data_IF_057171533607
#
_entry.id   IF_057171533607
#
_cell.length_a   1.000
_cell.length_b   1.000
_cell.length_c   1.000
_cell.angle_alpha   90.00
_cell.angle_beta   90.00
_cell.angle_gamma   90.00
#
_symmetry.space_group_name_H-M   'P 1'
#
loop_
_entity.id
_entity.type
_entity.pdbx_description
1 polymer ?
#
# COMPACT_ATOMS: atom_id res chain seq x y z
N UNK A 1 -11.39 24.21 -7.97
CA UNK A 1 -10.16 23.17 -8.06
C UNK A 1 -10.88 21.41 -9.10
N UNK A 2 -9.72 21.43 -9.91
CA UNK A 2 -10.36 20.65 -10.51
C UNK A 2 -9.84 18.86 -10.50
N UNK A 3 -9.31 19.19 -8.79
CA UNK A 3 -9.44 17.49 -8.42
C UNK A 3 -10.32 17.86 -7.22
N UNK A 4 -11.86 16.82 -7.25
CA UNK A 4 -12.35 16.64 -6.07
C UNK A 4 -12.29 16.35 -4.76
N UNK A 5 -11.01 15.11 -4.58
CA UNK A 5 -10.69 14.67 -3.53
C UNK A 5 -9.95 15.74 -2.62
N UNK A 6 -8.48 16.10 -3.75
CA UNK A 6 -7.61 17.31 -2.52
C UNK A 6 -8.82 18.36 -2.51
N UNK A 7 -9.74 18.67 -2.99
CA UNK A 7 -11.11 19.97 -2.73
C UNK A 7 -11.17 19.97 -1.36
N UNK A 8 -11.25 18.77 -0.80
CA UNK A 8 -11.55 18.75 0.70
C UNK A 8 -10.72 19.17 1.84
N UNK A 9 -9.20 19.56 1.11
CA UNK A 9 -8.64 20.24 2.37
C UNK A 9 -8.76 21.52 2.48
N UNK A 10 -9.68 22.14 1.56
CA UNK A 10 -9.75 23.45 2.14
C UNK A 10 -10.61 23.94 2.55
N UNK A 11 -11.68 23.11 3.55
CA UNK A 11 -12.86 22.96 4.19
C UNK A 11 -11.64 22.99 5.77
N UNK A 12 -10.77 23.24 5.85
CA UNK A 12 -9.33 23.03 7.25
C UNK A 12 -9.57 24.38 7.97
N UNK A 13 -10.15 24.67 9.19
CA UNK A 13 -10.11 25.90 9.48
C UNK A 13 -9.10 26.17 11.15
N UNK A 14 -7.80 25.33 10.05
CA UNK A 14 -6.21 25.28 11.26
C UNK A 14 -6.89 24.66 13.04
N UNK A 15 -7.46 24.28 12.96
CA UNK A 15 -7.44 23.70 14.52
C UNK A 15 -6.24 22.86 15.06
N UNK A 16 -5.40 22.59 14.32
CA UNK A 16 -4.58 21.56 14.80
C UNK A 16 -4.56 19.94 15.33
N UNK A 17 -5.65 20.01 15.79
CA UNK A 17 -5.86 18.51 15.88
C UNK A 17 -5.60 17.59 15.39
N UNK A 18 -5.75 17.27 14.22
CA UNK A 18 -4.60 16.60 12.99
C UNK A 18 -3.47 16.26 13.46
N UNK A 19 -2.52 17.37 13.63
CA UNK A 19 -1.06 17.71 14.73
C UNK A 19 -0.81 17.01 15.42
N UNK A 20 -1.87 17.20 16.36
CA UNK A 20 -1.22 16.30 17.50
C UNK A 20 -1.89 15.16 17.84
N UNK A 21 -2.38 14.61 17.12
CA UNK A 21 -3.05 12.91 17.38
C UNK A 21 -2.41 12.46 16.18
N UNK A 22 -1.24 13.02 15.44
CA UNK A 22 -0.27 12.09 14.37
C UNK A 22 0.93 11.77 15.33
N UNK A 23 0.78 10.21 15.24
CA UNK A 23 2.36 10.01 15.89
C UNK A 23 3.24 10.01 14.92
N UNK A 24 3.49 10.62 13.84
CA UNK A 24 4.61 10.74 12.94
C UNK A 24 4.87 12.57 13.54
N UNK A 25 4.25 13.10 13.03
CA UNK A 25 4.38 14.86 13.45
C UNK A 25 4.51 14.85 15.07
N UNK A 26 4.07 14.24 16.01
CA UNK A 26 3.74 14.34 17.57
C UNK A 26 5.82 13.84 17.79
N UNK A 27 6.51 12.87 17.38
CA UNK A 27 8.08 12.67 17.64
C UNK A 27 9.00 13.46 16.90
N UNK A 28 8.38 13.28 15.66
CA UNK A 28 9.96 13.94 14.59
C UNK A 28 9.31 15.51 14.67
N UNK A 29 8.02 16.72 14.70
CA UNK A 29 8.14 17.92 15.18
C UNK A 29 7.44 18.13 13.59
N UNK A 30 6.77 19.46 13.54
CA UNK A 30 6.47 19.89 12.70
C UNK A 30 6.65 20.24 11.39
N UNK A 31 7.96 20.82 11.51
CA UNK A 31 9.09 20.82 10.46
C UNK A 31 9.85 20.10 9.69
N UNK A 32 9.72 18.88 9.99
CA UNK A 32 10.52 17.88 9.57
C UNK A 32 10.69 17.38 8.49
N UNK A 33 9.67 17.39 7.93
CA UNK A 33 9.72 17.30 6.47
C UNK A 33 9.51 18.88 5.31
N UNK A 34 10.39 19.40 6.18
CA UNK A 34 10.83 20.53 5.01
C UNK A 34 9.77 21.63 4.42
N UNK A 35 8.23 21.86 5.11
CA UNK A 35 7.34 22.93 5.02
C UNK A 35 6.62 23.51 6.14
N UNK A 36 6.36 24.63 5.21
CA UNK A 36 6.21 26.04 6.76
C UNK A 36 4.73 25.31 6.72
N UNK A 37 3.60 24.54 6.45
CA UNK A 37 2.52 23.80 6.77
C UNK A 37 2.93 22.55 7.37
N UNK A 38 2.90 22.45 8.82
CA UNK A 38 2.99 20.82 9.45
C UNK A 38 2.06 20.44 9.87
N UNK A 39 2.28 19.37 9.75
CA UNK A 39 1.50 18.07 10.31
C UNK A 39 0.80 17.67 9.03
N UNK A 40 -0.48 16.45 8.74
CA UNK A 40 -1.01 15.84 8.09
C UNK A 40 -1.79 17.18 7.19
N UNK A 41 -2.11 17.68 7.23
CA UNK A 41 -2.68 18.97 6.89
C UNK A 41 -1.71 19.25 5.46
N UNK A 42 -0.45 19.75 6.01
CA UNK A 42 1.15 20.02 5.31
C UNK A 42 1.19 19.19 3.97
N UNK A 43 1.03 17.83 4.48
CA UNK A 43 1.23 16.72 3.76
C UNK A 43 0.02 16.52 2.49
N UNK A 44 -1.06 17.14 3.03
CA UNK A 44 -1.96 17.01 1.76
C UNK A 44 -2.41 18.35 0.92
N UNK A 45 -2.21 19.49 1.30
CA UNK A 45 -2.08 20.86 0.96
C UNK A 45 -1.06 21.08 0.02
N UNK A 46 0.47 21.31 0.46
CA UNK A 46 1.24 21.02 -0.13
C UNK A 46 1.42 21.06 -1.17
N UNK A 47 1.07 19.50 -1.58
CA UNK A 47 1.12 18.76 -3.03
C UNK A 47 0.01 19.62 -4.32
N UNK A 48 -0.53 20.34 -3.58
CA UNK A 48 -2.03 21.06 -4.29
C UNK A 48 -1.81 21.96 -5.11
N UNK A 49 -0.81 22.72 -4.44
CA UNK A 49 0.04 24.52 -4.57
C UNK A 49 1.16 24.67 -4.97
N UNK A 50 2.19 23.09 -4.81
CA UNK A 50 3.67 23.09 -5.38
C UNK A 50 3.45 22.04 -5.89
N UNK A 51 4.29 22.27 -6.98
CA UNK A 51 4.68 20.88 -8.09
C UNK A 51 6.06 21.25 -7.94
N UNK A 52 6.70 20.75 -6.55
CA UNK A 52 7.88 20.44 -6.40
C UNK A 52 8.45 18.81 -5.66
N UNK A 53 9.53 18.25 -6.02
CA UNK A 53 9.48 17.17 -5.66
C UNK A 53 9.43 16.94 -4.15
N UNK A 54 10.02 18.21 -3.48
CA UNK A 54 9.47 17.82 -1.99
C UNK A 54 8.64 17.61 -1.63
N UNK A 55 7.35 18.38 -2.13
CA UNK A 55 5.73 18.11 -1.83
C UNK A 55 5.61 17.14 -1.85
N UNK A 56 5.66 16.31 -2.87
CA UNK A 56 5.10 14.77 -3.75
C UNK A 56 5.77 13.64 -2.80
N UNK A 57 6.35 13.97 -1.87
CA UNK A 57 7.21 13.01 -0.64
C UNK A 57 6.48 13.07 0.64
N UNK A 58 6.03 14.42 0.41
CA UNK A 58 4.84 14.26 2.30
C UNK A 58 3.90 13.93 2.27
N UNK A 59 3.25 13.30 0.70
CA UNK A 59 1.98 12.15 1.44
C UNK A 59 2.46 10.42 2.02
N UNK A 60 4.13 10.25 1.49
CA UNK A 60 4.65 9.26 2.29
C UNK A 60 5.19 9.17 3.45
N UNK A 61 4.93 10.22 4.45
CA UNK A 61 5.38 10.45 5.69
C UNK A 61 4.50 9.66 6.56
N UNK A 62 3.54 9.91 5.95
CA UNK A 62 2.32 9.38 6.56
C UNK A 62 2.07 7.64 7.02
N UNK A 63 1.73 7.00 7.88
CA UNK A 63 1.59 5.97 8.07
C UNK A 63 0.02 5.53 7.84
N UNK A 64 -0.83 5.98 7.68
CA UNK A 64 -2.32 5.94 7.23
C UNK A 64 -3.38 5.09 8.34
N UNK A 65 -2.33 5.95 9.36
CA UNK A 65 -3.61 4.87 10.89
C UNK A 65 -4.56 6.02 10.96
N UNK A 66 -5.44 6.98 10.46
CA UNK A 66 -6.67 7.07 10.49
C UNK A 66 -7.06 8.21 11.54
N UNK A 67 -6.51 8.28 12.38
CA UNK A 67 -6.74 8.79 13.71
C UNK A 67 -6.56 10.58 13.05
N UNK A 68 -6.30 11.19 12.44
CA UNK A 68 -6.70 12.72 12.18
C UNK A 68 -7.76 12.56 11.13
N UNK A 69 -8.32 11.60 10.69
CA UNK A 69 -9.92 11.97 10.15
C UNK A 69 -10.83 11.43 11.04
N UNK A 70 -10.65 11.14 12.14
CA UNK A 70 -11.73 10.86 13.34
C UNK A 70 -11.99 11.93 14.43
N UNK A 71 -10.79 12.69 14.86
CA UNK A 71 -10.58 13.93 15.47
C UNK A 71 -10.95 15.12 14.68
N UNK A 72 -11.27 14.98 13.65
CA UNK A 72 -11.49 16.11 12.52
C UNK A 72 -12.59 17.05 12.97
N UNK A 73 -12.80 18.19 12.97
CA UNK A 73 -13.98 18.36 14.01
C UNK A 73 -15.07 18.94 11.86
N UNK A 74 -14.47 19.09 11.35
CA UNK A 74 -14.80 20.01 9.71
C UNK A 74 -14.69 18.38 9.17
N UNK A 75 -14.63 17.29 9.59
CA UNK A 75 -14.67 15.74 8.88
C UNK A 75 -13.84 15.56 7.47
N UNK A 76 -12.86 16.36 7.82
CA UNK A 76 -11.83 16.23 6.08
C UNK A 76 -11.17 14.53 6.27
N UNK A 77 -11.19 14.00 5.23
CA UNK A 77 -11.05 12.79 5.00
C UNK A 77 -9.67 12.91 4.64
N UNK A 78 -8.60 12.92 5.14
CA UNK A 78 -6.99 13.00 5.41
C UNK A 78 -6.41 11.74 4.99
N UNK A 79 -6.32 10.81 4.94
CA UNK A 79 -6.06 8.69 4.81
C UNK A 79 -6.42 9.27 3.62
N UNK A 80 -7.57 9.34 3.01
CA UNK A 80 -8.11 9.04 1.59
C UNK A 80 -7.32 9.84 0.55
N UNK A 81 -7.06 11.51 0.92
CA UNK A 81 -6.35 12.14 -0.10
C UNK A 81 -4.96 12.08 0.15
N UNK A 82 -4.74 11.73 0.90
CA UNK A 82 -2.96 11.16 0.90
C UNK A 82 -2.79 9.76 0.30
N UNK A 83 -3.72 8.91 0.40
CA UNK A 83 -3.83 7.96 -0.93
C UNK A 83 -3.80 8.19 -2.09
N UNK A 84 -4.68 9.11 -2.25
CA UNK A 84 -5.53 9.58 -3.68
C UNK A 84 -3.77 10.40 -4.39
N UNK A 85 -3.41 11.20 -3.44
CA UNK A 85 -2.11 11.90 -3.57
C UNK A 85 -0.84 10.77 -4.06
N UNK A 86 -0.60 9.70 -3.65
CA UNK A 86 0.41 8.74 -3.58
C UNK A 86 -0.17 7.87 -4.58
N UNK A 87 -1.14 7.58 -5.49
CA UNK A 87 -1.79 7.30 -6.66
C UNK A 87 -0.81 7.91 -7.82
N UNK A 88 -1.51 9.44 -7.53
CA UNK A 88 -1.22 10.63 -8.21
C UNK A 88 0.21 10.24 -8.37
N UNK A 89 1.56 10.00 -7.81
CA UNK A 89 2.75 10.30 -8.07
C UNK A 89 3.44 9.23 -8.70
N UNK A 90 2.51 7.47 -7.87
CA UNK A 90 2.74 6.39 -8.33
C UNK A 90 2.55 6.13 -9.97
N UNK A 91 1.45 6.99 -10.30
CA UNK A 91 1.11 6.80 -11.95
C UNK A 91 1.52 7.98 -12.94
N UNK A 92 2.67 8.51 -12.00
CA UNK A 92 3.56 9.53 -13.24
C UNK A 92 2.28 10.98 -13.33
N UNK A 93 3.42 12.04 -13.46
CA UNK A 93 2.58 13.32 -13.82
C UNK A 93 3.52 13.98 -14.04
N UNK A 94 3.69 15.46 -14.32
CA UNK A 94 4.24 16.31 -14.84
C UNK A 94 5.83 16.67 -14.64
N UNK A 95 5.72 16.35 -13.61
CA UNK A 95 7.48 16.61 -12.66
C UNK A 95 8.03 14.83 -12.14
N UNK A 96 7.30 14.06 -12.56
CA UNK A 96 8.01 12.17 -12.19
C UNK A 96 7.37 11.45 -13.45
N UNK A 97 8.22 10.40 -13.80
CA UNK A 97 7.75 10.05 -14.63
C UNK A 97 7.30 8.89 -14.20
N UNK A 98 6.35 7.87 -14.47
CA UNK A 98 5.68 6.55 -14.01
C UNK A 98 6.52 5.53 -13.31
N UNK A 99 6.68 5.85 -11.90
CA UNK A 99 7.60 4.98 -10.92
C UNK A 99 7.34 3.54 -11.40
N UNK A 100 6.95 2.68 -12.46
CA UNK A 100 6.82 1.84 -12.67
C UNK A 100 7.16 1.69 -14.47
N UNK A 101 8.06 0.58 -15.01
CA UNK A 101 8.43 0.68 -16.39
C UNK A 101 7.24 -0.15 -17.02
N UNK A 102 6.76 0.29 -18.09
CA UNK A 102 5.48 -0.43 -18.94
C UNK A 102 5.45 -2.22 -18.83
N UNK A 103 6.22 -2.72 -19.31
CA UNK A 103 6.25 -4.23 -18.92
C UNK A 103 5.98 -4.37 -17.65
N UNK A 104 6.38 -4.31 -16.61
CA UNK A 104 6.00 -4.63 -14.98
C UNK A 104 4.85 -4.13 -15.36
N UNK A 105 4.10 -3.33 -15.54
CA UNK A 105 2.81 -2.67 -15.15
C UNK A 105 2.29 -3.53 -15.83
N UNK A 106 2.18 -4.16 -17.55
CA UNK A 106 1.48 -4.93 -17.83
C UNK A 106 1.39 -6.30 -17.56
N UNK A 107 2.36 -6.91 -16.88
CA UNK A 107 2.80 -8.05 -16.02
C UNK A 107 1.82 -7.83 -14.85
N UNK A 108 1.74 -6.79 -13.70
CA UNK A 108 0.65 -6.49 -12.70
C UNK A 108 -0.54 -6.44 -13.23
N UNK A 109 -1.30 -5.93 -14.56
CA UNK A 109 -2.32 -5.96 -15.09
C UNK A 109 -3.23 -7.61 -15.61
N UNK A 110 -2.07 -8.10 -15.93
CA UNK A 110 -1.77 -9.54 -15.79
C UNK A 110 -2.59 -10.12 -14.73
N UNK A 111 -1.66 -9.94 -13.93
CA UNK A 111 -1.47 -10.54 -12.55
C UNK A 111 -2.63 -10.58 -11.86
N UNK A 112 -3.94 -9.10 -11.67
CA UNK A 112 -4.82 -8.93 -11.01
C UNK A 112 -5.87 -9.58 -12.48
N UNK A 113 -6.10 -9.46 -13.12
CA UNK A 113 -6.68 -10.33 -13.78
C UNK A 113 -6.51 -11.64 -13.47
N UNK A 114 -5.65 -12.28 -13.43
CA UNK A 114 -5.35 -13.86 -13.06
C UNK A 114 -5.83 -14.05 -11.96
N UNK A 115 -5.29 -13.31 -10.63
CA UNK A 115 -5.78 -13.28 -9.31
C UNK A 115 -7.21 -12.88 -9.10
N UNK A 116 -7.83 -12.00 -9.70
CA UNK A 116 -9.41 -12.13 -9.27
C UNK A 116 -10.01 -13.04 -9.93
N UNK A 117 -9.94 -13.68 -10.85
CA UNK A 117 -10.59 -14.93 -11.13
C UNK A 117 -10.27 -16.39 -10.36
N UNK A 118 -11.44 -16.37 -9.39
CA UNK A 118 -11.22 -17.36 -7.77
C UNK A 118 -10.75 -18.54 -8.77
N UNK A 119 -11.10 -19.38 -9.82
CA UNK A 119 -10.63 -20.72 -10.35
C UNK A 119 -9.11 -20.56 -11.03
N UNK A 120 -9.13 -19.39 -11.58
CA UNK A 120 -7.37 -19.33 -12.08
C UNK A 120 -6.70 -19.67 -10.89
N UNK A 121 -6.86 -18.36 -9.63
CA UNK A 121 -6.10 -18.83 -8.29
C UNK A 121 -6.38 -19.56 -7.82
N UNK A 122 -7.03 -20.31 -7.47
CA UNK A 122 -7.20 -21.94 -7.15
C UNK A 122 -6.09 -23.19 -7.76
N UNK A 123 -6.34 -23.08 -9.05
CA UNK A 123 -5.62 -23.48 -9.77
C UNK A 123 -4.25 -23.65 -9.79
N UNK A 124 -3.96 -22.31 -9.80
CA UNK A 124 -2.44 -21.49 -9.56
C UNK A 124 -1.68 -21.66 -8.16
N UNK A 125 -2.65 -22.04 -7.35
CA UNK A 125 -2.21 -22.32 -5.61
C UNK A 125 -2.06 -23.75 -5.60
N UNK A 126 -2.61 -24.74 -6.28
CA UNK A 126 -2.39 -26.28 -6.46
C UNK A 126 -1.48 -26.64 -7.32
N UNK A 127 -0.75 -25.84 -8.57
CA UNK A 127 0.22 -26.24 -8.91
C UNK A 127 1.40 -25.25 -9.23
N UNK A 128 1.60 -24.48 -8.14
CA UNK A 128 2.73 -23.75 -7.87
C UNK A 128 3.23 -25.06 -6.95
N UNK A 129 3.62 -25.58 -6.08
CA UNK A 129 4.23 -26.21 -5.42
C UNK A 129 5.38 -27.18 -6.03
N UNK A 130 4.51 -27.89 -7.16
CA UNK A 130 4.86 -28.26 -8.23
C UNK A 130 5.60 -27.88 -8.90
N UNK A 131 5.55 -26.67 -9.66
CA UNK A 131 6.29 -25.69 -10.78
C UNK A 131 7.60 -25.04 -9.92
N UNK A 132 8.07 -24.97 -8.90
CA UNK A 132 8.19 -24.41 -7.91
C UNK A 132 9.33 -25.43 -7.03
N UNK A 133 9.02 -26.79 -7.38
CA UNK A 133 10.38 -28.01 -6.55
C UNK A 133 11.24 -27.55 -7.62
N UNK A 134 11.36 -27.27 -8.41
CA UNK A 134 13.10 -27.20 -9.11
C UNK A 134 14.02 -26.29 -8.31
N UNK A 135 13.20 -25.24 -8.03
CA UNK A 135 13.67 -24.43 -7.49
C UNK A 135 13.93 -24.08 -5.78
N UNK A 136 13.20 -25.28 -5.63
CA UNK A 136 13.08 -26.05 -3.57
C UNK A 136 15.10 -26.45 -3.43
N UNK A 137 15.35 -25.79 -2.49
CA UNK A 137 17.16 -26.25 -1.77
C UNK A 137 16.07 -26.07 -0.24
N UNK A 138 16.42 -27.45 0.39
CA UNK A 138 15.75 -27.76 2.00
C UNK A 138 14.53 -26.96 2.46
N UNK A 139 13.90 -26.96 1.99
CA UNK A 139 12.70 -26.79 1.57
C UNK A 139 12.63 -25.07 1.65
N UNK A 140 13.48 -24.19 1.04
CA UNK A 140 13.70 -23.12 0.98
C UNK A 140 13.69 -22.47 -0.65
N UNK A 141 13.03 -21.23 -1.41
CA UNK A 141 13.66 -20.61 -2.46
C UNK A 141 14.30 -19.51 -2.40
N UNK A 142 15.80 -20.15 -2.53
CA UNK A 142 16.71 -19.41 -2.11
C UNK A 142 17.04 -18.14 -3.61
N UNK A 143 16.66 -18.36 -4.25
CA UNK A 143 16.81 -17.83 -5.54
C UNK A 143 15.44 -17.94 -6.56
N UNK A 144 14.45 -16.70 -6.59
CA UNK A 144 13.38 -16.98 -7.58
C UNK A 144 14.27 -16.04 -8.77
N UNK A 145 13.64 -16.59 -10.09
CA UNK A 145 13.94 -15.82 -11.42
C UNK A 145 13.73 -13.81 -11.35
N UNK A 146 14.15 -13.47 -11.86
CA UNK A 146 14.44 -11.66 -12.38
C UNK A 146 12.35 -11.53 -13.38
N UNK A 147 12.04 -10.93 -12.55
CA UNK A 147 12.05 -9.76 -11.84
C UNK A 147 12.08 -9.76 -10.12
N UNK A 148 11.40 -11.10 -9.44
CA UNK A 148 11.17 -11.18 -8.30
C UNK A 148 12.17 -11.52 -7.14
N UNK A 149 13.52 -11.56 -7.91
CA UNK A 149 14.74 -12.06 -7.27
C UNK A 149 14.76 -11.14 -6.14
N UNK A 150 15.11 -9.80 -6.45
CA UNK A 150 15.15 -8.85 -5.65
C UNK A 150 14.57 -9.00 -3.89
N UNK A 151 13.72 -9.58 -3.86
CA UNK A 151 13.28 -10.25 -2.36
C UNK A 151 13.87 -11.31 -1.96
N UNK A 152 14.37 -11.88 -2.82
CA UNK A 152 14.96 -13.56 -2.51
C UNK A 152 16.81 -13.08 -2.26
N UNK A 153 17.26 -11.82 -2.70
CA UNK A 153 18.48 -11.35 -1.92
C UNK A 153 18.44 -10.88 -0.56
N UNK A 154 17.20 -10.39 -0.36
CA UNK A 154 17.48 -10.34 1.30
C UNK A 154 17.04 -11.38 1.86
N UNK A 155 16.07 -11.66 1.83
CA UNK A 155 15.11 -12.57 2.73
C UNK A 155 14.60 -14.04 1.69
N UNK A 156 15.12 -15.24 2.26
CA UNK A 156 14.84 -16.32 1.20
C UNK A 156 13.23 -17.11 1.53
N UNK A 157 12.65 -17.33 0.69
CA UNK A 157 11.34 -17.82 0.52
C UNK A 157 10.89 -18.85 0.90
N UNK A 158 9.81 -18.79 1.61
CA UNK A 158 9.75 -20.66 2.65
C UNK A 158 8.83 -21.16 1.27
N UNK A 159 9.34 -22.64 1.03
CA UNK A 159 8.72 -23.45 0.00
C UNK A 159 7.10 -23.30 0.04
N UNK A 160 6.39 -23.40 -1.06
CA UNK A 160 5.21 -22.92 -0.40
C UNK A 160 3.87 -24.62 -0.39
N UNK A 161 4.18 -24.99 0.34
CA UNK A 161 3.78 -26.15 1.24
C UNK A 161 2.37 -26.01 1.88
N UNK A 162 2.26 -25.11 2.76
CA UNK A 162 1.43 -24.65 3.37
C UNK A 162 0.05 -24.36 2.56
N UNK A 163 -0.99 -25.22 2.42
CA UNK A 163 -2.19 -24.54 1.60
C UNK A 163 -3.25 -24.19 2.52
N UNK A 164 -3.03 -22.69 2.70
CA UNK A 164 -3.68 -22.01 4.02
C UNK A 164 -5.47 -22.31 3.69
N UNK A 165 -6.12 -22.71 2.63
CA UNK A 165 -7.23 -22.91 2.25
C UNK A 165 -7.64 -24.23 2.39
N UNK A 166 -6.96 -25.19 1.89
CA UNK A 166 -7.14 -26.24 2.40
C UNK A 166 -7.16 -26.76 3.72
N UNK A 167 -6.38 -26.31 5.05
CA UNK A 167 -5.98 -26.39 6.18
C UNK A 167 -7.67 -25.74 7.00
N UNK A 168 -8.13 -24.52 6.24
CA UNK A 168 -9.07 -23.64 6.89
C UNK A 168 -10.48 -24.44 6.46
N UNK A 169 -10.49 -25.12 5.09
CA UNK A 169 -11.80 -26.35 4.69
C UNK A 169 -11.42 -27.21 5.50
N UNK A 170 -10.41 -27.73 6.14
CA UNK A 170 -10.65 -29.19 7.01
C UNK A 170 -10.32 -28.68 8.12
N UNK A 171 -10.18 -27.28 8.99
CA UNK A 171 -10.30 -27.10 10.07
C UNK A 171 -12.39 -26.90 10.57
N UNK A 172 -12.64 -26.08 8.99
CA UNK A 172 -14.03 -25.94 9.57
C UNK A 172 -15.14 -27.01 9.31
N UNK A 173 -14.36 -28.07 8.73
CA UNK A 173 -15.11 -29.28 8.59
C UNK A 173 -15.58 -29.95 10.20
N UNK A 174 -14.34 -30.04 10.52
CA UNK A 174 -13.92 -30.53 11.76
C UNK A 174 -14.60 -29.54 12.92
N UNK A 175 -14.66 -28.52 12.88
CA UNK A 175 -15.62 -27.66 14.22
C UNK A 175 -16.89 -27.89 13.28
N UNK A 176 -17.39 -28.39 12.53
CA UNK A 176 -19.00 -28.43 11.75
C UNK A 176 -19.64 -29.96 12.68
N UNK A 177 -18.52 -31.15 12.68
CA UNK A 177 -18.75 -32.40 13.23
C UNK A 177 -18.30 -32.95 14.22
N UNK A 178 -18.25 -31.61 15.64
CA UNK A 178 -17.58 -31.44 16.70
C UNK A 178 -19.55 -30.62 17.24
N UNK A 179 -19.38 -30.00 16.87
CA UNK A 179 -20.92 -29.17 16.81
C UNK A 179 -22.38 -30.41 16.64
N UNK A 180 -22.05 -31.41 16.16
CA UNK A 180 -23.82 -32.37 15.99
C UNK A 180 -23.48 -34.02 16.94
#
# INVERSE_FOLDING_TARGET
>A
LKDEVGRQVFKCIRCGACANVCPVYKNVGGFAYGWFISGPIGAIFTPQILDSRAARELPYASTLCGACADVCPVKIPIPAILRHLRKRVAQGDKLSPRSMPAPIRGAASLATLALGQSWLYRLGTRLLPYFTRILRKDGWHPALPYPISRWTTVRPLPAFTARFRQWWDARSKSQKGTQQ
#
